data_IF_652177589319
#
_entry.id   IF_652177589319
#
_cell.length_a   1.000
_cell.length_b   1.000
_cell.length_c   1.000
_cell.angle_alpha   90.00
_cell.angle_beta   90.00
_cell.angle_gamma   90.00
#
_symmetry.space_group_name_H-M   'P 1'
#
loop_
_entity.id
_entity.type
_entity.pdbx_description
1 polymer ?
#
# COMPACT_ATOMS: atom_id res chain seq x y z
N UNK A 1 18.84 -23.91 30.88
CA UNK A 1 18.20 -25.57 30.22
C UNK A 1 16.88 -25.25 29.73
N UNK A 2 15.50 -25.04 30.55
CA UNK A 2 14.54 -25.10 30.08
C UNK A 2 14.47 -24.35 28.49
N UNK A 3 15.01 -22.90 28.53
CA UNK A 3 15.06 -21.74 27.11
C UNK A 3 15.34 -22.64 25.83
N UNK A 4 16.75 -23.00 26.16
CA UNK A 4 17.82 -23.55 25.31
C UNK A 4 16.56 -24.68 24.70
N UNK A 5 15.82 -26.21 25.50
CA UNK A 5 14.79 -26.86 25.53
C UNK A 5 13.82 -26.34 24.19
N UNK A 6 13.20 -25.22 24.95
CA UNK A 6 12.47 -24.70 24.39
C UNK A 6 13.05 -24.04 22.93
N UNK A 7 14.08 -23.36 22.55
CA UNK A 7 14.42 -22.89 21.39
C UNK A 7 14.63 -24.34 20.33
N UNK A 8 15.25 -25.49 20.81
CA UNK A 8 15.51 -26.33 20.23
C UNK A 8 13.80 -27.30 19.50
N UNK A 9 12.76 -26.93 20.21
CA UNK A 9 11.22 -27.34 19.92
C UNK A 9 10.71 -25.72 19.09
N UNK A 10 11.35 -25.30 18.44
CA UNK A 10 10.69 -24.30 17.97
C UNK A 10 11.91 -24.44 16.29
N UNK A 11 12.70 -25.52 16.04
CA UNK A 11 13.41 -25.71 15.22
C UNK A 11 12.79 -27.06 14.23
N UNK A 12 12.07 -28.16 14.51
CA UNK A 12 11.33 -28.79 13.61
C UNK A 12 9.79 -27.76 12.84
N UNK A 13 9.18 -26.68 14.02
CA UNK A 13 8.27 -25.97 13.38
C UNK A 13 9.07 -25.19 12.51
N UNK A 14 10.23 -24.60 12.60
CA UNK A 14 10.62 -23.56 11.58
C UNK A 14 11.32 -24.40 10.48
N UNK A 15 11.81 -25.30 10.19
CA UNK A 15 11.87 -26.60 9.06
C UNK A 15 10.28 -26.51 8.19
N UNK A 16 9.30 -26.78 8.86
CA UNK A 16 8.04 -27.47 8.54
C UNK A 16 7.64 -26.08 7.86
N UNK A 17 7.40 -24.87 8.65
CA UNK A 17 6.62 -23.63 7.56
C UNK A 17 7.80 -23.19 6.88
N UNK A 18 8.96 -23.22 6.52
CA UNK A 18 9.80 -23.17 5.78
C UNK A 18 9.79 -23.82 4.64
N UNK A 19 9.58 -25.31 4.62
CA UNK A 19 8.83 -25.95 3.39
C UNK A 19 7.98 -25.60 3.06
N UNK A 20 6.88 -25.86 3.84
CA UNK A 20 5.75 -25.50 3.31
C UNK A 20 5.40 -23.59 2.76
N UNK A 21 6.10 -22.55 2.95
CA UNK A 21 6.47 -21.17 2.43
C UNK A 21 6.71 -22.04 1.05
N UNK A 22 7.77 -23.26 0.64
CA UNK A 22 8.55 -23.06 -0.19
C UNK A 22 7.87 -24.07 -1.49
N UNK A 23 7.01 -24.91 -0.90
CA UNK A 23 5.53 -25.44 -1.85
C UNK A 23 4.70 -24.33 -2.10
N UNK A 24 4.63 -23.85 -1.06
CA UNK A 24 3.09 -22.29 -1.37
C UNK A 24 3.24 -21.62 -2.50
N UNK A 25 4.89 -21.32 -2.98
CA UNK A 25 5.58 -20.71 -3.97
C UNK A 25 5.38 -21.00 -5.40
N UNK A 26 4.81 -22.26 -5.58
CA UNK A 26 4.55 -23.18 -6.15
C UNK A 26 2.45 -23.57 -7.10
N UNK A 27 2.07 -22.89 -5.77
CA UNK A 27 0.66 -23.19 -5.33
C UNK A 27 0.20 -21.87 -5.93
N UNK A 28 -0.26 -22.00 -6.87
CA UNK A 28 -1.42 -20.52 -7.40
C UNK A 28 -2.24 -19.97 -6.03
N UNK A 29 -2.37 -18.84 -5.54
CA UNK A 29 -3.18 -18.27 -4.14
C UNK A 29 -4.68 -18.36 -5.00
N UNK A 30 -5.48 -18.66 -4.24
CA UNK A 30 -7.61 -18.52 -4.41
C UNK A 30 -7.15 -17.10 -4.52
N UNK A 31 -8.20 -16.49 -5.28
CA UNK A 31 -8.58 -15.00 -5.00
C UNK A 31 -9.79 -15.10 -4.66
N UNK A 32 -9.85 -14.42 -3.16
CA UNK A 32 -11.68 -14.08 -3.00
C UNK A 32 -12.89 -13.53 -3.87
N UNK A 33 -13.82 -13.84 -4.15
CA UNK A 33 -14.72 -13.09 -4.08
C UNK A 33 -15.09 -11.51 -3.44
N UNK A 34 -15.32 -10.59 -4.38
CA UNK A 34 -15.32 -8.73 -3.24
C UNK A 34 -16.66 -8.57 -3.71
N UNK A 35 -17.47 -9.15 -4.86
CA UNK A 35 -18.53 -8.98 -5.30
C UNK A 35 -19.74 -8.37 -3.59
N UNK A 36 -20.54 -6.96 -4.02
CA UNK A 36 -21.70 -6.78 -2.96
C UNK A 36 -20.92 -6.33 -1.77
N UNK A 37 -19.32 -6.25 -1.54
CA UNK A 37 -18.51 -5.93 -0.56
C UNK A 37 -18.43 -3.96 -0.19
N UNK A 38 -18.83 -3.83 0.86
CA UNK A 38 -18.21 -2.05 0.60
C UNK A 38 -17.16 -1.86 0.91
N UNK A 39 -16.25 -1.32 -0.25
CA UNK A 39 -14.90 -0.88 -0.56
C UNK A 39 -14.98 0.98 -0.27
N UNK A 40 -14.33 1.20 0.69
CA UNK A 40 -13.87 2.68 1.06
C UNK A 40 -12.43 2.98 0.38
N UNK A 41 -12.21 4.05 -0.69
CA UNK A 41 -11.38 4.42 -1.44
C UNK A 41 -11.24 5.74 -0.69
N UNK A 42 -9.70 6.27 -0.44
CA UNK A 42 -9.77 7.68 -0.19
C UNK A 42 -8.50 8.06 -1.30
N UNK A 43 -8.47 9.16 -1.61
CA UNK A 43 -8.09 9.79 -3.11
C UNK A 43 -8.21 9.58 -3.83
N UNK A 44 -9.42 9.36 -4.15
CA UNK A 44 -10.24 8.24 -4.95
C UNK A 44 -10.40 9.06 -6.31
N UNK A 45 -10.61 11.00 -6.71
CA UNK A 45 -10.74 11.59 -7.29
C UNK A 45 -9.56 11.56 -8.23
N UNK A 46 -8.63 10.73 -8.71
CA UNK A 46 -7.44 11.13 -9.31
C UNK A 46 -6.59 9.82 -9.11
N UNK A 47 -5.49 10.01 -9.90
CA UNK A 47 -4.36 9.14 -10.08
C UNK A 47 -5.06 7.42 -9.63
N UNK A 48 -3.41 6.79 -8.63
CA UNK A 48 -4.25 5.35 -8.85
C UNK A 48 -5.19 4.94 -8.05
N UNK A 49 -5.80 5.40 -6.93
CA UNK A 49 -7.01 5.89 -6.18
C UNK A 49 -8.31 5.40 -7.49
N UNK A 50 -8.18 6.31 -8.40
CA UNK A 50 -9.46 6.49 -9.18
C UNK A 50 -9.68 5.28 -10.03
N UNK A 51 -8.27 4.63 -10.65
CA UNK A 51 -7.92 3.70 -11.22
C UNK A 51 -8.66 1.79 -10.39
N UNK A 52 -8.25 2.12 -8.88
CA UNK A 52 -8.54 1.30 -8.19
C UNK A 52 -10.05 0.90 -8.13
N UNK A 53 -10.78 2.55 -7.56
CA UNK A 53 -11.94 2.35 -8.28
C UNK A 53 -12.90 1.81 -9.19
N UNK A 54 -12.61 1.84 -10.02
CA UNK A 54 -12.47 1.24 -11.83
C UNK A 54 -12.55 -0.26 -11.55
N UNK A 55 -11.87 -0.26 -11.19
CA UNK A 55 -11.54 -2.38 -10.90
C UNK A 55 -12.37 -2.79 -9.81
N UNK A 56 -12.54 -2.12 -8.67
CA UNK A 56 -13.47 -2.72 -7.80
C UNK A 56 -15.02 -2.70 -8.23
N UNK A 57 -15.23 -1.81 -9.15
CA UNK A 57 -16.41 -1.31 -9.84
C UNK A 57 -16.66 -2.21 -10.59
N UNK A 58 -16.03 -3.43 -11.23
CA UNK A 58 -16.00 -4.18 -12.57
C UNK A 58 -15.95 -5.86 -11.77
N UNK A 59 -15.57 -5.51 -10.50
CA UNK A 59 -15.85 -6.42 -10.09
C UNK A 59 -17.10 -6.42 -8.40
N UNK A 60 -17.83 -5.74 -8.76
CA UNK A 60 -19.01 -5.19 -8.45
C UNK A 60 -19.38 -5.18 -7.20
N UNK A 61 -18.68 -4.22 -6.71
CA UNK A 61 -18.20 -3.87 -4.79
C UNK A 61 -19.46 -2.70 -4.96
N UNK A 62 -19.73 -2.36 -3.52
CA UNK A 62 -20.19 -1.26 -3.24
C UNK A 62 -19.70 -0.18 -2.43
N UNK A 63 -19.33 1.42 -3.62
CA UNK A 63 -17.98 1.84 -3.48
C UNK A 63 -18.32 3.01 -2.50
N UNK A 64 -17.57 3.61 -2.05
CA UNK A 64 -17.32 4.53 -0.64
C UNK A 64 -16.09 5.39 -1.27
N UNK A 65 -16.43 6.45 -2.09
CA UNK A 65 -15.16 7.02 -2.48
C UNK A 65 -14.98 8.63 -2.21
N UNK A 66 -13.61 8.96 -1.22
CA UNK A 66 -13.39 10.19 -0.74
C UNK A 66 -12.43 10.54 -1.69
N UNK A 67 -12.56 12.16 -1.85
CA UNK A 67 -11.48 13.43 -2.10
C UNK A 67 -12.04 14.82 -2.03
N UNK A 68 -10.77 14.86 -1.41
CA UNK A 68 -10.89 16.41 -1.63
C UNK A 68 -11.30 17.30 -3.05
N UNK A 69 -11.28 16.73 -4.06
CA UNK A 69 -11.59 17.68 -5.52
C UNK A 69 -12.76 16.52 -5.76
N UNK A 70 -14.33 17.96 -5.46
CA UNK A 70 -15.35 17.56 -5.83
C UNK A 70 -15.13 17.21 -7.36
N UNK A 71 -14.98 17.79 -8.52
CA UNK A 71 -14.83 17.22 -9.62
C UNK A 71 -14.78 15.71 -10.15
N UNK A 72 -13.13 15.57 -9.38
CA UNK A 72 -12.78 14.63 -9.56
C UNK A 72 -13.40 13.41 -9.26
N UNK A 73 -14.00 13.88 -7.72
CA UNK A 73 -14.26 12.68 -7.32
C UNK A 73 -15.81 11.79 -7.56
N UNK A 74 -16.86 12.92 -8.20
CA UNK A 74 -18.02 12.80 -9.04
C UNK A 74 -17.66 12.25 -10.11
N UNK A 75 -16.53 12.58 -10.83
CA UNK A 75 -15.84 11.95 -12.24
C UNK A 75 -15.96 10.51 -12.14
N UNK A 76 -15.17 10.03 -11.23
CA UNK A 76 -14.84 8.38 -10.66
C UNK A 76 -16.23 8.11 -10.46
N UNK A 77 -17.15 8.31 -9.75
CA UNK A 77 -18.34 8.01 -8.99
C UNK A 77 -18.95 7.63 -10.32
N UNK A 78 -19.35 8.74 -11.24
CA UNK A 78 -20.02 8.62 -12.66
C UNK A 78 -19.82 7.54 -13.21
N UNK A 79 -18.12 7.20 -13.90
CA UNK A 79 -17.61 6.20 -14.28
C UNK A 79 -18.04 4.62 -13.25
N UNK A 80 -17.69 4.66 -11.99
CA UNK A 80 -17.98 3.24 -11.63
C UNK A 80 -19.11 2.67 -11.49
N UNK A 81 -20.18 3.97 -11.87
CA UNK A 81 -21.41 3.48 -11.79
C UNK A 81 -21.55 2.87 -13.30
N UNK A 82 -21.71 3.47 -14.02
CA UNK A 82 -21.30 3.04 -15.39
C UNK A 82 -20.73 1.63 -15.91
N UNK A 83 -19.98 1.32 -15.19
CA UNK A 83 -19.39 -0.20 -15.11
C UNK A 83 -20.02 -1.29 -13.96
N UNK A 84 -21.10 -0.64 -13.55
CA UNK A 84 -22.16 -1.15 -13.34
C UNK A 84 -22.07 -1.08 -11.46
N UNK A 85 -21.35 -0.51 -10.58
CA UNK A 85 -21.15 -0.74 -9.30
C UNK A 85 -22.46 -0.01 -8.84
N UNK A 86 -22.44 0.24 -7.22
CA UNK A 86 -23.08 1.21 -6.51
C UNK A 86 -22.22 2.27 -6.27
N UNK A 87 -21.75 3.26 -6.37
CA UNK A 87 -20.92 4.10 -5.71
C UNK A 87 -21.26 5.64 -5.47
N UNK A 88 -20.91 5.82 -4.21
CA UNK A 88 -21.62 6.77 -3.42
C UNK A 88 -19.81 7.96 -3.22
N UNK A 89 -19.87 9.10 -3.88
CA UNK A 89 -18.72 10.10 -3.79
C UNK A 89 -19.11 11.42 -2.57
N UNK A 90 -17.67 11.69 -1.64
CA UNK A 90 -17.64 12.32 -0.55
C UNK A 90 -17.00 13.17 -0.62
N UNK A 91 -16.76 14.76 -0.73
CA UNK A 91 -15.96 15.28 -0.44
C UNK A 91 -15.42 15.63 0.75
N UNK A 92 -13.79 15.10 0.95
CA UNK A 92 -13.16 14.70 2.50
C UNK A 92 -12.13 15.56 2.08
N UNK A 93 -11.31 16.22 3.20
CA UNK A 93 -9.91 16.69 3.49
C UNK A 93 -9.59 15.51 4.65
N UNK A 94 -9.22 14.20 4.27
CA UNK A 94 -7.71 14.18 4.93
C UNK A 94 -7.30 14.32 5.69
N UNK A 95 -6.44 15.93 5.84
CA UNK A 95 -5.88 16.44 6.67
C UNK A 95 -6.54 17.31 8.09
N UNK A 96 -8.12 16.92 7.63
CA UNK A 96 -8.71 17.04 8.80
C UNK A 96 -9.73 16.02 9.45
N UNK A 97 -8.98 15.54 10.81
CA UNK A 97 -9.43 15.00 11.92
C UNK A 97 -11.42 14.89 11.72
N UNK A 98 -11.93 15.90 11.85
CA UNK A 98 -12.84 16.11 12.06
C UNK A 98 -14.43 15.83 10.96
N UNK A 99 -13.69 16.53 9.58
CA UNK A 99 -13.94 15.85 8.81
C UNK A 99 -14.24 14.07 8.35
N UNK A 100 -12.91 13.74 8.83
CA UNK A 100 -12.67 12.15 8.29
C UNK A 100 -14.02 11.22 9.36
N UNK A 101 -13.64 11.95 10.94
CA UNK A 101 -14.93 11.51 12.19
C UNK A 101 -16.29 11.87 11.21
N UNK A 102 -16.87 13.02 10.95
CA UNK A 102 -18.21 13.44 10.92
C UNK A 102 -18.88 12.18 9.10
N UNK A 103 -17.59 12.25 8.33
CA UNK A 103 -17.74 11.50 7.35
C UNK A 103 -17.98 10.08 7.64
N UNK A 104 -16.88 9.25 8.09
CA UNK A 104 -16.97 8.12 8.25
C UNK A 104 -17.95 7.95 9.16
N UNK A 105 -18.82 8.64 10.43
CA UNK A 105 -20.30 8.23 11.00
C UNK A 105 -21.38 8.49 10.25
N UNK A 106 -20.97 8.82 8.55
CA UNK A 106 -22.38 9.03 7.45
C UNK A 106 -21.83 8.04 6.69
N UNK A 107 -20.56 7.75 6.66
CA UNK A 107 -20.91 6.19 5.63
C UNK A 107 -20.83 5.13 6.39
N UNK A 108 -20.37 4.68 7.14
CA UNK A 108 -19.96 3.69 8.14
C UNK A 108 -19.35 4.07 9.44
N UNK A 109 -20.53 3.29 10.63
CA UNK A 109 -20.17 3.68 11.71
C UNK A 109 -18.64 3.00 12.18
N UNK A 110 -17.49 3.69 12.13
CA UNK A 110 -15.83 3.15 12.13
C UNK A 110 -15.84 1.61 11.94
N UNK A 111 -15.25 1.72 10.87
CA UNK A 111 -14.50 0.34 10.04
C UNK A 111 -13.94 -0.59 10.98
N UNK A 112 -12.73 -0.47 11.49
CA UNK A 112 -12.13 -0.94 11.90
C UNK A 112 -13.16 -2.02 13.49
N UNK A 113 -13.65 -1.15 14.51
CA UNK A 113 -14.61 -1.96 15.55
C UNK A 113 -14.88 -2.86 14.91
N UNK A 114 -16.48 -2.41 13.51
CA UNK A 114 -16.78 -3.43 12.78
C UNK A 114 -16.66 -4.32 12.55
N UNK A 115 -15.54 -4.14 11.11
CA UNK A 115 -14.96 -5.32 10.97
C UNK A 115 -14.27 -6.30 11.99
N UNK A 116 -13.80 -6.02 13.22
CA UNK A 116 -13.53 -6.68 14.12
C UNK A 116 -14.33 -7.20 15.06
N UNK A 117 -15.61 -6.78 14.99
CA UNK A 117 -16.90 -7.26 15.44
C UNK A 117 -17.12 -8.66 14.84
N UNK A 118 -17.24 -7.93 13.45
CA UNK A 118 -17.95 -9.12 12.66
C UNK A 118 -16.13 -10.12 12.27
N UNK A 119 -15.33 -10.14 12.47
CA UNK A 119 -14.49 -10.42 12.44
C UNK A 119 -14.40 -11.07 10.71
N UNK A 120 -14.47 -9.84 10.24
CA UNK A 120 -14.60 -9.86 8.36
C UNK A 120 -14.69 -8.23 8.02
N UNK A 121 -12.83 -7.98 7.38
CA UNK A 121 -12.77 -6.88 6.73
C UNK A 121 -11.18 -6.90 6.18
N UNK A 122 -11.12 -6.16 5.31
CA UNK A 122 -9.73 -5.79 4.61
C UNK A 122 -9.21 -4.51 5.03
N UNK A 123 -7.98 -4.30 5.36
CA UNK A 123 -7.50 -2.87 5.81
C UNK A 123 -6.22 -2.51 4.35
N UNK A 124 -6.74 -2.15 3.33
CA UNK A 124 -4.98 -1.27 2.32
C UNK A 124 -4.62 -0.29 2.68
N UNK A 125 -3.33 -0.64 2.96
CA UNK A 125 -2.44 0.62 2.88
C UNK A 125 -1.60 1.13 1.71
N UNK A 126 -2.14 1.85 1.35
CA UNK A 126 -1.27 2.44 -0.43
C UNK A 126 0.31 3.24 0.28
N UNK A 127 1.12 2.94 0.12
CA UNK A 127 2.38 3.07 1.01
C UNK A 127 3.49 3.61 -0.09
N UNK A 128 4.49 3.12 -0.23
CA UNK A 128 5.65 3.55 -1.38
C UNK A 128 6.92 2.57 -0.95
N UNK A 129 7.86 2.15 -1.56
CA UNK A 129 9.01 1.73 -1.76
C UNK A 129 9.91 2.70 -0.63
N UNK A 130 9.30 3.98 -0.83
CA UNK A 130 10.17 4.86 -0.03
C UNK A 130 9.86 4.91 1.66
N UNK A 131 9.15 3.83 1.89
CA UNK A 131 9.07 3.15 3.26
C UNK A 131 9.33 2.64 4.00
N UNK A 132 10.35 1.76 2.82
CA UNK A 132 11.60 0.78 3.49
C UNK A 132 13.17 1.26 3.24
N UNK A 133 13.43 2.71 2.64
CA UNK A 133 14.38 3.47 2.06
C UNK A 133 14.19 4.47 1.80
N UNK A 134 15.45 5.27 2.26
CA UNK A 134 15.13 6.77 1.86
C UNK A 134 15.84 7.58 0.59
N UNK A 135 15.17 8.19 0.22
CA UNK A 135 15.85 9.27 -1.02
C UNK A 135 16.03 10.31 -0.51
N UNK A 136 17.40 11.01 -1.50
CA UNK A 136 18.05 12.21 -1.18
C UNK A 136 16.64 13.36 -1.45
N UNK A 137 16.24 13.87 -0.89
CA UNK A 137 15.40 15.33 -1.01
C UNK A 137 14.16 15.12 -0.87
N UNK A 138 13.83 14.29 -0.67
CA UNK A 138 12.22 13.78 0.01
C UNK A 138 11.86 13.40 0.94
N UNK A 139 12.51 13.81 2.25
CA UNK A 139 12.58 13.51 3.71
C UNK A 139 11.36 13.63 4.45
N UNK A 140 10.84 14.03 4.60
CA UNK A 140 9.10 14.12 4.97
C UNK A 140 8.60 13.42 4.39
N UNK A 141 8.26 12.89 2.90
CA UNK A 141 7.71 12.28 1.82
C UNK A 141 7.78 10.69 2.63
N UNK A 142 9.20 10.26 2.63
CA UNK A 142 9.84 9.32 3.01
C UNK A 142 9.34 8.49 4.54
N UNK A 143 9.29 9.81 5.26
CA UNK A 143 8.86 9.50 6.90
C UNK A 143 7.67 9.01 7.15
N UNK A 144 6.80 10.11 6.07
CA UNK A 144 5.53 9.86 6.20
C UNK A 144 5.10 8.13 5.60
N UNK A 145 5.65 7.90 4.48
CA UNK A 145 5.73 6.17 4.17
C UNK A 145 6.30 5.44 5.24
N UNK A 146 7.57 5.46 6.20
CA UNK A 146 7.92 4.57 6.82
C UNK A 146 7.21 4.61 7.97
N UNK A 147 6.27 5.66 8.03
CA UNK A 147 5.37 5.87 9.38
C UNK A 147 3.99 5.18 8.42
N UNK A 148 3.54 4.70 7.53
CA UNK A 148 2.43 4.45 7.18
C UNK A 148 2.67 2.23 6.85
N UNK A 149 3.80 2.39 6.59
CA UNK A 149 4.54 0.68 6.72
C UNK A 149 4.59 0.28 8.11
N UNK A 150 4.78 1.24 9.06
CA UNK A 150 5.27 1.12 10.60
C UNK A 150 3.99 0.95 10.76
N UNK A 151 2.48 1.62 10.80
CA UNK A 151 1.39 1.60 10.84
C UNK A 151 0.58 0.60 10.71
N UNK A 152 0.77 0.02 9.40
CA UNK A 152 0.23 -1.47 8.84
C UNK A 152 0.89 -2.42 9.32
N UNK A 153 2.13 -2.57 9.93
CA UNK A 153 3.16 -3.97 10.41
C UNK A 153 2.29 -3.71 12.20
N UNK A 154 1.93 -2.56 12.48
CA UNK A 154 1.53 -2.58 13.95
C UNK A 154 0.49 -2.99 14.02
N UNK A 155 -0.76 -2.82 12.68
CA UNK A 155 -1.82 -3.03 12.92
C UNK A 155 -2.12 -4.75 12.97
N UNK A 156 -1.46 -4.85 11.49
CA UNK A 156 -1.46 -6.87 11.43
C UNK A 156 -1.30 -7.27 12.42
N UNK A 157 -0.14 -7.03 13.37
CA UNK A 157 0.50 -7.95 14.88
C UNK A 157 -0.84 -7.84 15.69
N UNK A 158 -1.26 -6.47 16.14
CA UNK A 158 -2.02 -6.42 16.79
C UNK A 158 -3.50 -7.05 16.59
N UNK A 159 -4.23 -7.09 15.45
CA UNK A 159 -4.96 -7.97 14.77
C UNK A 159 -4.76 -9.38 14.96
N UNK A 160 -3.85 -10.12 14.82
CA UNK A 160 -3.48 -11.05 15.15
C UNK A 160 -2.72 -11.59 16.89
N UNK A 161 -2.53 -10.56 17.76
CA UNK A 161 -2.41 -10.72 19.23
C UNK A 161 -4.11 -10.95 19.54
N UNK A 162 -4.80 -10.03 19.02
CA UNK A 162 -6.13 -9.90 19.66
C UNK A 162 -7.38 -11.48 18.47
N UNK A 163 -6.70 -12.38 18.20
CA UNK A 163 -7.14 -13.40 17.07
C UNK A 163 -7.83 -12.95 16.16
N UNK A 164 -8.67 -11.77 15.60
CA UNK A 164 -9.22 -10.99 14.56
C UNK A 164 -8.84 -11.99 13.00
N UNK A 165 -8.57 -12.86 13.12
CA UNK A 165 -7.93 -13.86 11.73
C UNK A 165 -8.82 -13.32 10.34
N UNK A 166 -9.76 -12.77 10.83
CA UNK A 166 -11.19 -12.77 9.08
C UNK A 166 -10.95 -11.35 8.74
N UNK A 167 -9.70 -10.63 10.16
CA UNK A 167 -9.72 -8.46 9.61
C UNK A 167 -8.12 -9.03 8.88
N UNK A 168 -7.98 -8.54 7.64
CA UNK A 168 -6.89 -9.00 6.75
C UNK A 168 -6.32 -7.37 6.43
N UNK A 169 -5.02 -7.54 6.42
CA UNK A 169 -4.36 -6.23 5.66
C UNK A 169 -3.41 -6.43 4.56
N UNK A 170 -3.46 -5.38 3.95
CA UNK A 170 -2.65 -5.14 2.51
C UNK A 170 -1.47 -4.14 2.64
N UNK A 171 -0.85 -4.40 2.36
CA UNK A 171 0.18 -2.81 2.29
C UNK A 171 1.25 -2.80 0.76
N UNK A 172 0.89 -1.59 0.12
CA UNK A 172 1.12 -1.99 -1.85
C UNK A 172 2.50 -0.43 -1.21
N UNK A 173 3.39 -1.08 -1.83
CA UNK A 173 4.85 -0.37 -1.81
C UNK A 173 5.71 -0.56 -3.07
N UNK A 174 4.64 0.69 -3.83
CA UNK A 174 5.20 0.54 -5.34
C UNK A 174 6.53 1.83 -5.03
N UNK A 175 7.04 1.37 -6.49
CA UNK A 175 8.53 2.31 -6.54
C UNK A 175 7.81 3.50 -7.46
N UNK A 176 8.63 4.76 -8.16
CA UNK A 176 8.14 5.98 -9.11
C UNK A 176 7.07 5.47 -9.82
N UNK A 177 5.92 6.20 -9.81
CA UNK A 177 4.76 5.77 -10.81
C UNK A 177 4.53 6.81 -11.57
N UNK A 178 4.19 6.83 -12.80
CA UNK A 178 3.78 7.93 -13.99
C UNK A 178 2.42 8.38 -13.51
N UNK A 179 2.19 9.52 -12.40
CA UNK A 179 1.05 9.90 -12.01
C UNK A 179 0.84 11.63 -12.39
N UNK A 180 0.94 11.93 -13.33
CA UNK A 180 1.48 13.00 -13.05
C UNK A 180 1.71 14.42 -12.25
N UNK A 181 1.58 14.21 -10.85
CA UNK A 181 2.28 14.46 -9.67
C UNK A 181 3.84 15.07 -9.49
N UNK A 182 5.08 14.03 -10.34
CA UNK A 182 5.83 14.34 -10.22
C UNK A 182 6.59 14.73 -11.98
N UNK A 183 6.40 15.46 -12.13
CA UNK A 183 7.14 15.91 -14.11
C UNK A 183 8.91 15.31 -13.77
N UNK A 184 8.78 14.48 -14.51
CA UNK A 184 9.97 13.81 -14.78
C UNK A 184 11.08 13.14 -13.61
N UNK A 185 10.74 11.75 -12.78
CA UNK A 185 11.32 11.04 -12.17
C UNK A 185 12.57 10.53 -13.22
N UNK A 186 13.48 10.92 -14.00
CA UNK A 186 14.27 10.35 -14.17
C UNK A 186 15.23 9.64 -13.35
N UNK A 187 15.08 8.53 -12.85
CA UNK A 187 16.10 8.17 -12.31
C UNK A 187 17.08 7.22 -13.23
N UNK A 188 18.40 7.13 -12.85
CA UNK A 188 19.10 5.62 -13.46
C UNK A 188 18.40 4.39 -13.26
N UNK A 189 17.82 4.38 -12.60
CA UNK A 189 17.27 2.84 -11.37
C UNK A 189 16.01 2.33 -12.11
N UNK A 190 15.93 2.37 -13.74
CA UNK A 190 14.50 1.70 -14.11
C UNK A 190 13.61 2.17 -14.27
N UNK A 191 12.50 1.88 -15.36
CA UNK A 191 11.45 2.71 -15.80
C UNK A 191 10.11 3.14 -14.70
N UNK A 192 9.80 4.52 -15.03
CA UNK A 192 8.55 4.68 -14.42
C UNK A 192 7.13 3.67 -14.40
N UNK A 193 6.60 2.92 -13.21
CA UNK A 193 5.37 2.24 -13.27
C UNK A 193 4.56 2.76 -14.02
N UNK A 194 3.76 2.07 -15.18
CA UNK A 194 2.41 2.81 -15.91
C UNK A 194 1.40 2.53 -14.36
N UNK A 195 0.75 3.32 -13.89
CA UNK A 195 -0.44 3.44 -12.50
C UNK A 195 -0.85 2.42 -13.10
N UNK A 196 -1.73 1.27 -13.92
CA UNK A 196 -2.49 0.64 -14.73
C UNK A 196 -2.07 -0.38 -14.06
N UNK A 197 -0.73 -0.91 -14.23
CA UNK A 197 -0.03 -2.02 -13.97
C UNK A 197 0.15 -2.10 -12.33
N UNK A 198 0.73 -1.23 -11.29
CA UNK A 198 0.59 -1.26 -10.17
C UNK A 198 -0.51 -1.22 -9.94
N UNK A 199 -1.77 -0.76 -10.40
CA UNK A 199 -3.49 -1.18 -9.79
C UNK A 199 -3.61 -2.51 -9.82
N UNK A 200 -3.69 -3.03 -11.36
CA UNK A 200 -3.67 -4.30 -11.37
C UNK A 200 -3.05 -5.60 -10.31
N UNK A 201 -1.73 -5.18 -10.08
CA UNK A 201 -0.74 -6.11 -8.77
C UNK A 201 -1.39 -5.79 -7.38
N UNK A 202 -2.12 -4.14 -6.97
CA UNK A 202 -2.10 -4.04 -6.12
C UNK A 202 -3.91 -5.06 -5.71
N UNK A 203 -4.85 -4.94 -6.75
CA UNK A 203 -6.11 -5.94 -6.71
C UNK A 203 -5.35 -7.06 -6.51
N UNK A 204 -4.57 -7.60 -7.24
CA UNK A 204 -4.17 -9.52 -7.11
C UNK A 204 -3.74 -9.58 -6.04
N UNK A 205 -3.03 -8.28 -5.44
CA UNK A 205 -2.84 -9.06 -3.97
C UNK A 205 -3.81 -8.53 -2.79
N UNK A 206 -4.55 -8.21 -3.00
CA UNK A 206 -5.80 -7.51 -2.07
C UNK A 206 -7.07 -8.94 -2.65
N UNK A 207 -6.74 -9.71 -3.61
CA UNK A 207 -7.81 -10.76 -3.41
C UNK A 207 -6.83 -11.98 -3.21
N UNK A 208 -5.66 -11.91 -3.20
CA UNK A 208 -4.71 -12.84 -2.59
C UNK A 208 -4.51 -12.61 -1.06
N UNK A 209 -4.92 -11.83 -0.77
CA UNK A 209 -4.78 -11.76 0.73
C UNK A 209 -2.70 -11.41 1.28
N UNK A 210 -2.35 -11.08 0.22
CA UNK A 210 -0.98 -10.96 0.53
C UNK A 210 -0.44 -9.24 1.50
N UNK A 211 -0.13 -9.82 2.59
CA UNK A 211 0.33 -8.36 3.67
C UNK A 211 1.35 -7.24 2.70
N UNK A 212 1.91 -7.81 2.17
CA UNK A 212 2.70 -6.88 1.39
C UNK A 212 3.24 -7.01 -0.19
N UNK A 213 2.63 -6.27 -0.68
CA UNK A 213 3.24 -6.12 -2.36
C UNK A 213 3.72 -5.06 -2.96
N UNK A 214 5.32 -5.37 -3.26
CA UNK A 214 5.95 -4.66 -3.82
C UNK A 214 6.40 -4.24 -5.62
N UNK A 215 6.40 -3.29 -5.94
CA UNK A 215 5.95 -3.15 -7.09
C UNK A 215 7.21 -1.85 -7.91
N UNK A 216 8.13 -2.64 -8.99
CA UNK A 216 8.74 -4.20 -9.14
C UNK A 216 9.28 -4.99 -8.13
N UNK A 217 8.75 -6.13 -8.19
CA UNK A 217 9.03 -6.95 -6.92
C UNK A 217 10.46 -7.88 -6.93
N UNK A 218 10.97 -6.55 -7.70
CA UNK A 218 12.78 -6.36 -7.09
C UNK A 218 13.71 -5.69 -5.94
N UNK A 219 12.00 -4.84 -6.13
CA UNK A 219 12.73 -3.55 -4.78
C UNK A 219 12.55 -4.10 -3.65
N UNK A 220 11.61 -5.33 -3.28
CA UNK A 220 11.55 -6.49 -1.79
C UNK A 220 13.42 -7.06 -1.95
N UNK A 221 13.91 -7.43 -2.90
CA UNK A 221 15.30 -7.83 -2.77
C UNK A 221 16.44 -6.67 -2.43
N UNK A 222 15.99 -5.65 -3.19
CA UNK A 222 16.88 -4.25 -2.84
C UNK A 222 16.59 -3.54 -1.62
N UNK A 223 15.59 -4.04 -0.94
CA UNK A 223 15.00 -3.54 0.54
C UNK A 223 15.85 -4.46 1.54
N UNK A 224 16.07 -5.68 0.93
CA UNK A 224 16.79 -6.16 1.78
C UNK A 224 18.67 -6.64 2.07
N UNK A 225 19.40 -5.95 0.52
CA UNK A 225 20.71 -5.57 0.22
C UNK A 225 21.44 -4.47 1.24
N UNK A 226 20.21 -3.24 0.98
CA UNK A 226 20.66 -2.46 2.33
C UNK A 226 20.53 -2.61 3.56
N UNK A 227 19.95 -3.91 4.43
CA UNK A 227 20.62 -4.05 5.39
C UNK A 227 21.69 -5.08 5.79
N UNK A 228 22.07 -5.59 4.45
CA UNK A 228 23.27 -6.61 4.12
C UNK A 228 24.44 -5.54 3.98
N UNK A 229 25.02 -5.05 3.30
CA UNK A 229 26.10 -4.19 2.51
C UNK A 229 26.65 -3.09 3.72
N UNK A 230 27.63 -2.59 3.59
CA UNK A 230 28.20 -1.77 4.51
C UNK A 230 27.68 -0.70 4.28
N UNK A 231 27.12 0.78 4.96
CA UNK A 231 26.81 2.05 4.49
C UNK A 231 27.99 2.54 3.58
N UNK A 232 29.11 2.64 4.06
CA UNK A 232 30.13 2.81 2.50
C UNK A 232 29.94 2.66 1.38
N UNK A 233 29.68 1.73 0.95
CA UNK A 233 29.19 0.86 -0.42
C UNK A 233 27.96 1.37 -0.70
N UNK A 234 26.86 1.48 0.42
CA UNK A 234 25.47 1.31 -0.39
C UNK A 234 25.95 3.44 -0.33
N UNK A 235 26.60 4.35 0.45
CA UNK A 235 27.17 5.59 -0.03
C UNK A 235 27.48 5.87 -1.30
N UNK A 236 28.73 4.79 -1.82
CA UNK A 236 29.15 4.85 -3.46
C UNK A 236 28.28 4.55 -4.54
N UNK A 237 27.34 3.41 -4.06
CA UNK A 237 26.13 2.69 -4.62
C UNK A 237 25.17 4.18 -4.85
N UNK A 238 24.55 4.28 -3.96
CA UNK A 238 23.66 5.93 -3.70
C UNK A 238 24.00 6.84 -5.02
N UNK A 239 25.27 7.14 -4.87
CA UNK A 239 26.14 8.32 -5.48
C UNK A 239 25.96 8.02 -6.89
N UNK A 240 26.35 6.72 -7.74
CA UNK A 240 26.33 6.15 -8.63
C UNK A 240 24.90 6.24 -9.18
N UNK A 241 24.28 6.02 -8.17
CA UNK A 241 22.59 5.79 -8.74
C UNK A 241 22.06 7.55 -9.36
N UNK A 242 23.10 8.44 -9.31
CA UNK A 242 22.49 10.04 -9.75
C UNK A 242 21.02 10.15 -9.78
N UNK A 243 20.57 10.09 -8.30
CA UNK A 243 18.83 10.61 -8.33
C UNK A 243 18.79 12.17 -8.23
N UNK A 244 17.91 12.54 -9.48
CA UNK A 244 17.67 13.85 -9.52
C UNK A 244 16.19 14.03 -9.25
N UNK A 245 15.75 14.73 -8.47
CA UNK A 245 14.70 14.85 -8.62
C UNK A 245 13.93 16.20 -9.01
N UNK A 246 13.66 16.74 -10.25
CA UNK A 246 12.84 18.31 -10.45
C UNK A 246 12.06 18.85 -9.27
N UNK A 247 11.67 17.82 -8.25
CA UNK A 247 10.35 17.84 -7.53
C UNK A 247 11.20 18.74 -5.97
N UNK A 248 11.88 19.43 -6.04
CA UNK A 248 11.57 20.45 -4.63
C UNK A 248 11.76 21.86 -5.46
N UNK A 249 10.64 22.65 -5.36
CA UNK A 249 10.41 23.84 -4.95
C UNK A 249 10.84 24.53 -3.71
N UNK A 250 12.28 24.89 -4.10
CA UNK A 250 12.78 25.68 -2.56
C UNK A 250 14.73 25.57 -2.67
N UNK A 251 15.13 24.53 -3.48
CA UNK A 251 16.62 24.53 -3.28
C UNK A 251 16.61 24.98 -4.85
N UNK A 252 17.08 26.16 -5.19
CA UNK A 252 18.18 26.96 -6.31
C UNK A 252 19.34 25.99 -5.44
N UNK A 253 19.52 25.50 -6.26
CA UNK A 253 21.19 25.29 -6.49
C UNK A 253 22.03 26.51 -6.80
N UNK A 254 22.65 27.41 -6.09
CA UNK A 254 23.25 28.46 -5.72
C UNK A 254 24.28 27.92 -6.55
N UNK A 255 24.64 28.41 -7.39
CA UNK A 255 25.53 28.91 -8.66
C UNK A 255 26.69 27.39 -8.60
N UNK A 256 27.72 26.83 -9.81
CA UNK A 256 28.56 26.71 -10.72
C UNK A 256 28.50 25.07 -10.38
#
# INVERSE_FOLDING_TARGET
>A
MKFLLDQLLLLPLLIFFTLESFLKLFIPKKRKSVAGEIVLITGAGHGLGRLTAYEFAKLKCKLVLWDINKHGIEETAAECRRLGARAHAFVVDCSNREDIYSTAKKTAKAFLPAMMNNNHGHIVTVASAAGHTVVPFLLAYCSSKFAAVGFHRGLTEELAALKRTGVKTTCLCPNFINTGFIKNPSTSLGPTLEPEEVVVKLINGILTEQKMIFVPSSIRFLTLLERIFPERFLAILKRKMDIKFDAVIGYKTKGE
#
